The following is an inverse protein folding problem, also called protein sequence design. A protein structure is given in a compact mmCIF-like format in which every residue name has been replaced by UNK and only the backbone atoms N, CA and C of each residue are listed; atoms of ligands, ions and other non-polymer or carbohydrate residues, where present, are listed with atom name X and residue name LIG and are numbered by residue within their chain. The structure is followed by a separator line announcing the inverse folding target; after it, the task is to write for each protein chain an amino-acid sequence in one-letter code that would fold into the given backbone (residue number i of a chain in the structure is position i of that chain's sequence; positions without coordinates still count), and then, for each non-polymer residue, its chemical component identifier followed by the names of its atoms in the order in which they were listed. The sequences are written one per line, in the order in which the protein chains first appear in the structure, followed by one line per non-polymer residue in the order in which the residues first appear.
data_IF_624160412854
#
_entry.id   IF_624160412854
#
_cell.length_a   1.000
_cell.length_b   1.000
_cell.length_c   1.000
_cell.angle_alpha   90.00
_cell.angle_beta   90.00
_cell.angle_gamma   90.00
#
_symmetry.space_group_name_H-M   'P 1'
#
loop_
_entity.id
_entity.type
_entity.pdbx_description
1 polymer ?
#
# COMPACT_ATOMS: atom_id res chain seq x y z
N UNK A 1 -36.03 -78.86 21.33
CA UNK A 1 -36.22 -78.07 20.46
C UNK A 1 -35.45 -76.92 21.03
N UNK A 2 -34.25 -76.39 21.40
CA UNK A 2 -33.98 -74.66 21.50
C UNK A 2 -33.93 -74.08 20.36
N UNK A 3 -34.21 -72.93 20.41
CA UNK A 3 -34.61 -71.94 19.96
C UNK A 3 -33.53 -70.68 20.15
N UNK A 4 -32.55 -71.40 18.76
CA UNK A 4 -31.37 -69.88 18.99
C UNK A 4 -31.40 -68.95 19.14
N UNK A 5 -30.62 -67.77 19.92
CA UNK A 5 -30.66 -66.64 19.91
C UNK A 5 -29.97 -65.74 18.79
N UNK A 6 -30.43 -64.78 18.18
CA UNK A 6 -29.45 -64.49 17.21
C UNK A 6 -28.39 -63.35 17.87
N UNK A 7 -27.17 -63.48 17.55
CA UNK A 7 -26.18 -62.42 18.11
C UNK A 7 -26.49 -61.21 17.57
N UNK A 8 -26.31 -60.51 17.99
CA UNK A 8 -25.87 -59.12 18.56
C UNK A 8 -24.55 -58.52 17.50
N UNK A 9 -24.32 -58.28 16.04
CA UNK A 9 -23.39 -58.10 15.70
C UNK A 9 -22.48 -57.02 16.56
N UNK A 10 -21.32 -57.60 16.95
CA UNK A 10 -20.12 -56.33 17.12
C UNK A 10 -19.93 -55.19 16.81
N UNK A 11 -20.38 -54.08 18.04
CA UNK A 11 -20.10 -53.15 17.50
C UNK A 11 -18.56 -52.18 16.56
N UNK A 12 -18.68 -52.16 15.56
CA UNK A 12 -17.56 -51.33 14.65
C UNK A 12 -16.35 -51.29 15.35
N UNK A 13 -15.07 -51.30 16.16
CA UNK A 13 -14.66 -50.12 16.52
C UNK A 13 -13.71 -48.83 16.02
N UNK A 14 -14.00 -49.31 13.97
CA UNK A 14 -13.68 -48.58 13.05
C UNK A 14 -14.79 -47.28 12.96
N UNK A 15 -15.99 -47.24 13.24
CA UNK A 15 -16.96 -46.52 12.80
C UNK A 15 -16.09 -44.94 13.52
N UNK A 16 -16.10 -43.92 12.25
CA UNK A 16 -15.82 -42.74 12.76
C UNK A 16 -16.44 -42.18 13.70
N UNK A 17 -16.83 -41.02 14.34
CA UNK A 17 -17.46 -40.31 15.29
C UNK A 17 -18.74 -39.82 14.05
N UNK A 18 -20.08 -40.37 14.80
CA UNK A 18 -21.06 -39.36 14.23
C UNK A 18 -20.60 -37.96 13.84
N UNK A 19 -20.96 -37.77 12.95
CA UNK A 19 -20.52 -36.54 12.69
C UNK A 19 -21.70 -35.52 13.43
N UNK A 20 -21.58 -34.68 14.61
CA UNK A 20 -22.44 -33.85 15.58
C UNK A 20 -22.87 -33.10 14.10
N UNK A 21 -24.44 -32.77 14.02
CA UNK A 21 -24.96 -31.99 13.28
C UNK A 21 -23.51 -30.48 13.86
N UNK A 22 -23.01 -29.91 13.05
CA UNK A 22 -22.48 -28.25 12.88
C UNK A 22 -24.06 -27.75 13.28
N UNK A 23 -24.22 -27.12 14.70
CA UNK A 23 -25.35 -25.85 15.12
C UNK A 23 -25.27 -25.09 13.87
N UNK A 24 -26.74 -24.97 13.07
CA UNK A 24 -26.68 -24.37 12.29
C UNK A 24 -26.67 -22.91 12.60
N UNK A 25 -25.36 -22.50 12.11
CA UNK A 25 -24.66 -20.96 11.77
C UNK A 25 -25.77 -20.14 10.62
N UNK A 26 -26.21 -19.25 11.17
CA UNK A 26 -27.25 -18.30 10.23
C UNK A 26 -25.69 -18.01 9.47
N UNK A 27 -25.60 -17.90 8.25
CA UNK A 27 -25.04 -17.06 7.06
C UNK A 27 -24.98 -15.44 7.84
N UNK A 28 -24.04 -14.85 7.80
CA UNK A 28 -24.43 -13.77 8.52
C UNK A 28 -24.81 -13.61 6.83
N UNK A 29 -26.12 -12.08 7.10
CA UNK A 29 -26.50 -11.70 5.81
C UNK A 29 -25.77 -10.74 4.99
N UNK A 30 -24.78 -10.12 5.92
CA UNK A 30 -23.72 -9.45 5.48
C UNK A 30 -22.27 -10.10 4.50
N UNK A 31 -22.35 -11.64 4.66
CA UNK A 31 -21.62 -12.22 3.72
C UNK A 31 -22.23 -12.25 2.85
N UNK A 32 -23.28 -12.96 2.48
CA UNK A 32 -24.58 -12.87 1.39
C UNK A 32 -24.28 -11.14 0.36
N UNK A 33 -24.57 -10.48 1.11
CA UNK A 33 -24.53 -9.24 0.32
C UNK A 33 -22.92 -9.00 0.21
N UNK A 34 -22.47 -8.68 0.71
CA UNK A 34 -20.51 -8.72 0.14
C UNK A 34 -20.10 -9.32 -0.97
N UNK A 35 -21.08 -10.96 -0.84
CA UNK A 35 -20.85 -11.56 -2.57
C UNK A 35 -21.51 -10.75 -3.39
N UNK A 36 -22.93 -10.45 -3.64
CA UNK A 36 -23.53 -9.71 -4.50
C UNK A 36 -23.66 -8.13 -4.64
N UNK A 37 -22.30 -7.92 -3.62
CA UNK A 37 -21.81 -6.20 -4.09
C UNK A 37 -21.18 -6.08 -5.72
N UNK A 38 -20.55 -4.34 -5.57
CA UNK A 38 -20.16 -4.39 -6.74
C UNK A 38 -18.66 -4.85 -6.48
N UNK A 39 -17.75 -5.48 -7.90
CA UNK A 39 -16.78 -5.90 -7.93
C UNK A 39 -15.83 -5.29 -8.83
N UNK A 40 -14.42 -6.28 -8.91
CA UNK A 40 -13.57 -5.49 -9.99
C UNK A 40 -12.92 -4.27 -9.53
N UNK A 41 -11.65 -3.58 -10.46
CA UNK A 41 -11.14 -2.20 -10.63
C UNK A 41 -12.10 -1.91 -11.72
N UNK A 42 -12.73 -0.84 -10.71
CA UNK A 42 -13.39 0.35 -11.24
C UNK A 42 -14.59 1.26 -10.42
N UNK A 43 -15.29 2.40 -10.72
CA UNK A 43 -15.81 3.17 -9.83
C UNK A 43 -15.02 4.17 -9.30
N UNK A 44 -14.87 4.05 -7.98
CA UNK A 44 -13.76 4.93 -7.01
C UNK A 44 -12.34 3.98 -6.74
N UNK A 45 -12.54 2.79 -7.34
CA UNK A 45 -10.92 2.32 -7.14
C UNK A 45 -10.28 2.93 -8.44
N UNK A 46 -10.66 3.42 -9.20
CA UNK A 46 -9.95 4.64 -10.94
C UNK A 46 -9.15 5.58 -10.02
N UNK A 47 -9.38 6.20 -9.20
CA UNK A 47 -8.59 7.34 -8.17
C UNK A 47 -7.55 6.38 -8.01
N UNK A 48 -7.58 5.63 -6.62
CA UNK A 48 -6.11 5.23 -6.27
C UNK A 48 -5.47 4.42 -7.68
N UNK A 49 -5.62 3.89 -8.29
CA UNK A 49 -5.33 3.53 -9.77
C UNK A 49 -4.74 4.82 -10.40
N UNK A 50 -5.15 6.05 -10.60
CA UNK A 50 -4.74 7.19 -11.46
C UNK A 50 -3.33 7.71 -10.50
N UNK A 51 -3.84 7.46 -8.82
CA UNK A 51 -3.33 8.22 -8.49
C UNK A 51 -2.00 7.34 -8.43
N UNK A 52 -1.81 5.96 -8.34
CA UNK A 52 -0.43 5.33 -8.19
C UNK A 52 0.31 5.77 -9.77
N UNK A 53 -0.55 5.56 -11.00
CA UNK A 53 0.02 5.73 -12.15
C UNK A 53 0.75 7.43 -12.07
N UNK A 54 0.00 8.18 -11.53
CA UNK A 54 0.76 9.42 -11.31
C UNK A 54 1.83 9.83 -11.19
N UNK A 55 1.73 8.48 -9.67
CA UNK A 55 3.37 8.98 -8.43
C UNK A 55 4.07 8.37 -9.08
N UNK A 56 3.96 7.24 -9.86
CA UNK A 56 5.10 6.27 -10.17
C UNK A 56 6.14 7.23 -11.43
N UNK A 57 4.98 8.11 -12.65
CA UNK A 57 5.30 8.51 -13.45
C UNK A 57 6.04 9.89 -13.13
N UNK A 58 5.34 10.87 -12.34
CA UNK A 58 6.31 11.67 -11.54
C UNK A 58 7.39 11.43 -10.93
N UNK A 59 7.51 10.38 -9.87
CA UNK A 59 8.37 10.11 -9.09
C UNK A 59 9.75 9.82 -10.49
N UNK A 60 9.43 9.17 -11.48
CA UNK A 60 10.31 8.61 -12.53
C UNK A 60 10.77 9.81 -12.81
N UNK A 61 9.93 10.99 -13.68
CA UNK A 61 10.51 12.20 -14.44
C UNK A 61 11.26 12.93 -13.12
N UNK A 62 10.94 13.01 -12.37
CA UNK A 62 11.98 13.79 -11.02
C UNK A 62 13.16 13.42 -10.90
N UNK A 63 13.17 11.85 -10.88
CA UNK A 63 14.82 10.65 -10.97
C UNK A 63 15.60 11.09 -12.43
N UNK A 64 15.04 11.13 -13.13
CA UNK A 64 15.60 11.19 -14.50
C UNK A 64 15.92 13.27 -14.95
N UNK A 65 14.90 13.94 -14.11
CA UNK A 65 15.30 15.54 -14.94
C UNK A 65 16.05 16.52 -13.75
N UNK A 66 15.22 16.32 -12.31
CA UNK A 66 15.67 16.99 -11.54
C UNK A 66 16.75 16.24 -10.52
N UNK A 67 17.43 15.03 -9.78
CA UNK A 67 18.26 14.32 -9.23
C UNK A 67 19.39 14.27 -10.31
N UNK A 68 18.98 12.85 -11.25
CA UNK A 68 20.45 12.41 -12.14
C UNK A 68 21.21 13.46 -12.65
N UNK A 69 20.61 14.79 -12.94
CA UNK A 69 21.02 15.82 -13.60
C UNK A 69 22.34 16.54 -12.13
N UNK A 70 22.01 16.18 -11.11
CA UNK A 70 22.78 16.77 -9.87
C UNK A 70 24.08 16.02 -9.49
N UNK A 71 23.94 14.42 -9.65
CA UNK A 71 24.78 13.80 -10.05
C UNK A 71 26.16 13.35 -10.72
N UNK A 72 26.11 13.63 -11.65
CA UNK A 72 26.58 13.78 -13.43
C UNK A 72 28.02 14.50 -12.84
N UNK A 73 28.88 14.45 -14.02
CA UNK A 73 30.13 14.66 -13.49
C UNK A 73 30.30 16.09 -13.80
N UNK A 74 30.09 17.23 -13.13
CA UNK A 74 30.24 18.84 -13.33
C UNK A 74 28.86 18.86 -12.99
N UNK A 75 28.14 18.08 -12.41
CA UNK A 75 26.82 18.61 -11.88
C UNK A 75 26.78 19.46 -10.66
N UNK A 76 25.58 19.89 -9.93
CA UNK A 76 26.04 21.08 -8.32
C UNK A 76 26.01 20.45 -7.24
N UNK A 77 25.95 18.70 -7.44
CA UNK A 77 26.25 17.42 -6.44
C UNK A 77 27.88 18.20 -5.72
N UNK A 78 28.26 18.10 -6.64
CA UNK A 78 29.64 19.16 -6.16
C UNK A 78 30.37 20.28 -5.82
N UNK A 79 29.50 21.08 -5.91
CA UNK A 79 29.50 22.25 -5.64
C UNK A 79 29.16 22.80 -4.43
N UNK A 80 27.60 22.18 -3.78
CA UNK A 80 26.52 21.56 -2.77
C UNK A 80 27.63 21.04 -1.40
N UNK A 81 28.21 20.12 -1.83
CA UNK A 81 28.75 19.83 -0.79
C UNK A 81 30.35 20.11 0.10
N UNK A 82 30.44 20.95 -0.98
CA UNK A 82 32.27 21.36 -0.60
C UNK A 82 32.05 22.29 -0.06
N UNK A 83 32.96 22.66 1.24
CA UNK A 83 32.42 24.05 2.14
C UNK A 83 33.23 25.44 1.48
N UNK A 84 34.12 25.28 0.42
CA UNK A 84 34.80 26.05 -0.04
C UNK A 84 33.76 26.99 -0.82
N UNK A 85 32.67 26.63 -1.26
CA UNK A 85 31.54 27.15 -2.52
C UNK A 85 30.50 28.29 -1.29
N UNK A 86 30.33 29.10 -1.49
CA UNK A 86 29.59 30.35 -0.97
C UNK A 86 28.05 29.75 -0.38
N UNK A 87 27.39 28.47 -1.71
CA UNK A 87 26.40 27.55 -1.06
C UNK A 87 26.43 26.63 -0.34
N UNK A 88 27.32 26.22 0.05
CA UNK A 88 27.17 25.10 1.14
C UNK A 88 26.67 25.16 2.19
N UNK A 89 25.70 23.99 2.51
CA UNK A 89 25.19 24.10 3.53
C UNK A 89 25.41 22.48 4.78
N UNK A 90 25.93 22.37 5.32
CA UNK A 90 26.17 20.91 6.16
C UNK A 90 25.23 19.92 5.64
N UNK A 91 23.64 20.51 5.80
CA UNK A 91 22.60 19.47 5.46
C UNK A 91 21.98 19.09 4.07
N UNK A 92 22.96 19.80 3.11
CA UNK A 92 22.82 20.14 1.66
C UNK A 92 22.94 18.56 1.38
N UNK A 93 23.79 18.07 1.18
CA UNK A 93 24.12 16.41 1.12
C UNK A 93 23.65 15.10 1.53
N UNK A 94 23.01 15.03 3.06
CA UNK A 94 22.05 13.70 3.67
C UNK A 94 20.93 14.32 3.09
N UNK A 95 20.33 15.64 3.08
CA UNK A 95 18.92 16.09 2.78
C UNK A 95 18.37 15.59 0.94
N UNK A 96 19.48 15.78 0.16
CA UNK A 96 19.03 15.51 -1.38
C UNK A 96 19.57 13.98 -1.27
N UNK A 97 20.30 13.26 -0.57
CA UNK A 97 20.39 11.96 -0.54
C UNK A 97 19.43 11.32 0.02
N UNK A 98 18.40 11.91 1.30
CA UNK A 98 17.06 11.43 1.87
C UNK A 98 16.33 11.47 0.66
N UNK A 99 16.02 12.74 0.05
CA UNK A 99 14.82 13.05 -0.94
C UNK A 99 15.21 11.99 -2.10
N UNK A 100 16.49 11.78 -2.56
CA UNK A 100 16.67 10.74 -3.99
C UNK A 100 15.73 9.46 -2.69
N UNK A 101 16.62 9.11 -2.24
CA UNK A 101 15.92 7.63 -1.86
C UNK A 101 14.68 7.52 -1.70
N UNK A 102 13.95 8.29 -1.13
CA UNK A 102 12.73 8.34 -0.63
C UNK A 102 12.00 8.45 -2.16
N UNK A 103 12.25 9.03 -2.75
CA UNK A 103 11.63 9.40 -4.07
C UNK A 103 12.07 7.61 -4.82
N UNK A 104 12.70 7.08 -5.08
CA UNK A 104 13.31 5.60 -5.32
C UNK A 104 12.18 4.90 -4.76
N UNK A 105 12.02 5.11 -3.11
CA UNK A 105 11.33 3.79 -2.63
C UNK A 105 9.83 4.22 -2.90
N UNK A 106 9.40 5.52 -2.89
CA UNK A 106 8.05 5.35 -3.49
C UNK A 106 7.41 5.48 -5.02
N UNK A 107 8.09 5.45 -5.52
CA UNK A 107 8.63 4.80 -7.18
C UNK A 107 8.28 3.15 -7.06
N UNK A 108 9.00 2.37 -6.18
CA UNK A 108 9.10 0.96 -6.06
C UNK A 108 8.13 0.70 -5.19
N UNK A 109 7.55 1.56 -4.47
CA UNK A 109 6.34 0.91 -3.59
C UNK A 109 5.16 1.13 -4.69
N UNK A 110 4.93 2.26 -5.42
CA UNK A 110 3.73 2.10 -6.21
C UNK A 110 4.00 1.76 -7.71
N UNK A 111 4.80 0.83 -8.14
CA UNK A 111 4.84 0.13 -8.89
C UNK A 111 4.38 -1.86 -8.29
N UNK A 112 5.04 -1.59 -6.80
CA UNK A 112 4.28 -3.03 -6.15
C UNK A 112 3.27 -3.15 -5.89
N UNK A 113 2.54 -1.71 -5.57
CA UNK A 113 1.17 -1.15 -5.43
C UNK A 113 0.13 -1.46 -6.91
N UNK A 114 1.02 -1.18 -7.95
CA UNK A 114 -0.02 -1.51 -8.80
C UNK A 114 -0.27 -2.83 -9.44
N UNK A 115 1.40 -3.51 -9.08
CA UNK A 115 1.50 -4.83 -9.36
C UNK A 115 0.43 -5.75 -8.60
N UNK A 116 0.34 -5.58 -6.93
CA UNK A 116 -0.54 -6.16 -6.49
C UNK A 116 -2.38 -6.00 -6.62
N UNK A 117 -2.55 -4.63 -7.28
CA UNK A 117 -3.84 -4.23 -7.51
C UNK A 117 -4.43 -5.41 -9.05
N UNK A 118 -3.64 -5.31 -10.00
CA UNK A 118 -3.80 -5.97 -11.18
C UNK A 118 -3.96 -7.47 -10.69
N UNK A 119 -3.18 -7.85 -10.15
CA UNK A 119 -3.50 -9.32 -8.88
C UNK A 119 -4.61 -9.66 -8.28
N UNK A 120 -5.12 -8.61 -8.22
CA UNK A 120 -6.20 -8.79 -6.98
C UNK A 120 -5.90 -9.21 -6.02
N UNK A 121 -5.07 -8.97 -4.68
CA UNK A 121 -3.98 -9.46 -4.32
C UNK A 121 -5.08 -8.64 -3.07
N UNK A 122 -5.36 -9.83 -1.73
CA UNK A 122 -5.48 -9.44 -0.49
C UNK A 122 -4.61 -8.44 0.07
N UNK A 123 -3.23 -8.32 -0.37
CA UNK A 123 -2.56 -7.51 0.52
C UNK A 123 -2.46 -6.26 -0.16
N UNK A 124 -2.79 -6.32 -1.34
CA UNK A 124 -2.68 -4.71 -2.13
C UNK A 124 -3.67 -3.47 -1.07
N UNK A 125 -4.85 -3.72 -0.24
CA UNK A 125 -4.99 -2.72 0.76
C UNK A 125 -4.14 -2.17 1.70
N UNK A 126 -3.42 -3.10 2.49
CA UNK A 126 -2.61 -3.31 3.51
C UNK A 126 -1.39 -2.25 3.06
N UNK A 127 -1.23 -2.94 1.43
CA UNK A 127 0.15 -2.03 0.92
C UNK A 127 -0.38 -0.15 0.95
N UNK A 128 -1.35 0.05 0.33
CA UNK A 128 -2.08 1.13 -0.36
C UNK A 128 -2.08 2.05 1.13
N UNK A 129 -2.36 1.28 2.35
CA UNK A 129 -2.48 1.71 4.06
C UNK A 129 -1.47 2.54 4.52
N UNK A 130 -0.29 1.41 4.19
CA UNK A 130 0.77 1.84 4.39
C UNK A 130 1.90 2.95 3.33
N UNK A 131 1.27 2.96 2.06
CA UNK A 131 2.09 4.35 1.24
C UNK A 131 1.76 5.49 1.66
N UNK A 132 -0.20 5.39 2.10
CA UNK A 132 -0.72 6.81 2.23
C UNK A 132 0.03 7.19 3.66
N UNK A 133 0.01 5.96 4.69
CA UNK A 133 0.63 6.98 6.09
C UNK A 133 2.20 7.26 5.88
N UNK A 134 3.25 6.62 4.79
CA UNK A 134 4.45 6.87 4.50
C UNK A 134 4.58 8.33 3.62
N UNK A 135 3.65 8.15 3.25
CA UNK A 135 3.84 9.55 2.24
C UNK A 135 3.42 10.83 3.04
N UNK A 136 2.29 10.86 4.07
CA UNK A 136 1.83 11.89 5.04
C UNK A 136 3.13 12.34 6.13
N UNK A 137 3.85 10.98 6.18
CA UNK A 137 5.02 11.34 7.27
C UNK A 137 6.07 11.87 5.94
N UNK A 138 6.47 11.30 5.13
CA UNK A 138 7.37 11.91 4.68
C UNK A 138 7.11 13.18 3.69
N UNK A 139 5.76 14.03 3.85
CA UNK A 139 5.67 14.86 3.54
C UNK A 139 5.68 16.20 4.81
N UNK A 140 5.72 15.77 6.06
CA UNK A 140 5.62 16.57 7.38
C UNK A 140 7.34 16.35 7.38
N UNK A 141 7.73 15.28 6.93
CA UNK A 141 9.36 15.79 7.10
C UNK A 141 10.16 16.54 6.25
N UNK A 142 9.64 16.85 4.79
CA UNK A 142 9.86 17.91 4.05
C UNK A 142 9.36 19.28 4.32
N UNK A 143 8.57 19.42 5.17
CA UNK A 143 7.65 20.85 5.86
C UNK A 143 8.17 20.83 7.35
N UNK A 144 9.45 20.23 8.28
CA UNK A 144 9.77 19.88 9.23
C UNK A 144 11.29 21.05 8.48
N UNK A 145 11.72 20.26 7.30
CA UNK A 145 13.06 20.61 7.15
C UNK A 145 13.13 21.78 6.72
N UNK A 146 12.02 22.52 5.38
CA UNK A 146 11.56 23.95 5.66
C UNK A 146 11.77 24.65 6.98
N UNK A 147 11.50 24.11 8.22
CA UNK A 147 11.65 25.21 9.53
C UNK A 147 13.09 25.27 9.74
N UNK A 148 13.59 24.04 9.50
CA UNK A 148 14.93 23.79 10.34
C UNK A 148 15.91 24.71 8.91
N UNK A 149 15.30 24.78 7.69
CA UNK A 149 16.27 25.08 6.70
C UNK A 149 15.91 26.81 5.93
N UNK A 150 16.54 27.63 6.91
CA UNK A 150 15.90 29.04 6.05
C UNK A 150 15.72 29.01 4.55
N UNK A 151 16.93 28.84 3.82
CA UNK A 151 16.80 28.62 2.25
C UNK A 151 15.82 27.63 2.04
N UNK A 152 15.64 26.81 2.41
CA UNK A 152 14.25 25.71 2.08
C UNK A 152 12.96 26.04 1.84
N UNK A 153 12.92 27.15 3.24
CA UNK A 153 11.48 27.80 3.89
C UNK A 153 10.99 28.84 2.31
N UNK A 154 12.04 29.76 2.18
CA UNK A 154 12.10 30.50 1.00
C UNK A 154 11.67 30.11 -0.61
N UNK A 155 12.40 29.21 -0.37
CA UNK A 155 12.42 28.56 -2.00
C UNK A 155 10.64 27.57 -2.33
N UNK A 156 10.63 26.93 -1.17
CA UNK A 156 9.70 25.87 -1.20
C UNK A 156 8.58 25.54 -0.12
N UNK A 157 8.53 26.52 0.64
CA UNK A 157 7.48 26.19 2.47
C UNK A 157 6.10 26.57 1.92
N UNK A 158 5.78 27.07 0.80
CA UNK A 158 4.34 26.84 0.25
C UNK A 158 4.00 25.58 0.06
N UNK A 159 4.87 25.49 -1.38
CA UNK A 159 5.09 23.63 -1.56
C UNK A 159 4.45 22.45 -0.84
N UNK A 160 5.71 22.76 -0.07
CA UNK A 160 5.70 21.98 1.52
C UNK A 160 4.26 22.05 2.57
N UNK A 161 3.99 22.78 2.37
CA UNK A 161 2.58 23.49 3.22
C UNK A 161 1.64 22.76 2.64
N UNK A 162 1.55 22.75 1.06
CA UNK A 162 0.29 22.09 0.19
C UNK A 162 0.25 20.67 0.26
N UNK A 163 1.60 19.97 0.70
CA UNK A 163 2.10 18.87 -0.30
C UNK A 163 1.62 18.20 1.35
N UNK A 164 1.60 18.93 2.56
CA UNK A 164 1.35 18.20 3.73
C UNK A 164 0.15 18.20 3.89
N UNK A 165 -0.90 19.27 3.33
CA UNK A 165 -2.05 19.24 3.86
C UNK A 165 -2.95 18.56 2.88
N UNK A 166 -2.37 18.30 1.43
CA UNK A 166 -2.62 17.19 0.45
C UNK A 166 -2.82 15.59 0.81
N UNK A 167 -1.36 15.55 1.87
CA UNK A 167 -1.18 14.40 1.97
C UNK A 167 -1.94 13.50 3.02
N UNK A 168 -1.81 14.54 4.66
CA UNK A 168 -2.82 14.03 5.15
C UNK A 168 -4.64 14.27 4.87
N UNK A 169 -4.93 14.81 4.49
CA UNK A 169 -6.45 14.71 3.90
C UNK A 169 -6.33 13.48 2.94
N UNK A 170 -5.63 13.16 2.19
CA UNK A 170 -5.66 12.03 0.79
C UNK A 170 -5.16 11.01 1.71
N UNK A 171 -4.54 11.15 3.07
CA UNK A 171 -4.44 9.59 3.92
C UNK A 171 -5.73 9.32 4.86
N UNK A 172 -6.41 10.45 5.38
CA UNK A 172 -7.78 10.28 5.75
C UNK A 172 -8.89 9.41 4.32
N UNK A 173 -9.14 10.13 3.90
CA UNK A 173 -10.03 9.84 2.61
C UNK A 173 -9.50 8.55 2.54
N UNK A 174 -8.50 8.06 1.82
CA UNK A 174 -7.88 6.88 1.41
C UNK A 174 -7.94 5.71 2.00
N UNK A 175 -7.45 5.65 3.45
CA UNK A 175 -7.10 4.86 4.51
C UNK A 175 -8.64 4.22 4.77
N UNK A 176 -9.22 5.11 4.91
CA UNK A 176 -10.74 5.09 5.32
C UNK A 176 -11.31 4.08 4.62
N UNK A 177 -11.33 4.40 3.09
CA UNK A 177 -11.94 3.93 1.95
C UNK A 177 -11.11 2.46 1.71
N UNK A 178 -10.04 2.41 1.87
CA UNK A 178 -9.30 1.21 1.36
C UNK A 178 -9.08 0.47 2.63
N UNK A 179 -9.60 0.64 4.11
CA UNK A 179 -10.46 -0.22 5.44
C UNK A 179 -12.24 -0.83 5.09
N UNK A 180 -12.77 0.16 5.05
CA UNK A 180 -13.83 0.20 5.25
C UNK A 180 -15.02 -0.08 4.04
N UNK A 181 -14.58 -0.34 2.55
CA UNK A 181 -14.94 -0.49 1.22
C UNK A 181 -15.39 -1.50 0.84
N UNK A 182 -16.78 -1.43 0.58
CA UNK A 182 -17.23 -3.49 -0.01
C UNK A 182 -16.56 -3.66 -1.12
N UNK A 183 -15.89 -2.72 -1.74
CA UNK A 183 -15.53 -2.87 -2.93
C UNK A 183 -14.67 -3.45 -2.91
N UNK A 184 -13.46 -2.93 -2.27
CA UNK A 184 -12.07 -3.24 -1.41
C UNK A 184 -12.22 -4.84 -1.52
N UNK A 185 -13.14 -4.88 -0.58
CA UNK A 185 -13.07 -6.40 -0.19
C UNK A 185 -13.58 -6.90 -0.93
N UNK A 186 -14.51 -7.23 -1.51
CA UNK A 186 -15.21 -8.12 -2.83
C UNK A 186 -13.60 -7.99 -3.79
N UNK A 187 -12.82 -6.99 -4.58
CA UNK A 187 -11.96 -6.74 -5.40
C UNK A 187 -10.52 -7.71 -4.81
N UNK A 188 -10.22 -7.55 -4.05
CA UNK A 188 -9.11 -8.25 -3.50
C UNK A 188 -8.98 -9.28 -2.31
N UNK A 189 -9.71 -10.61 -3.27
CA UNK A 189 -10.07 -11.93 -2.62
C UNK A 189 -9.21 -13.17 -2.56
N UNK A 190 -7.80 -12.65 -3.49
CA UNK A 190 -6.80 -13.55 -3.96
C UNK A 190 -5.56 -13.45 -2.66
N UNK A 191 -5.86 -15.01 -2.17
CA UNK A 191 -4.50 -15.18 -1.52
C UNK A 191 -3.30 -15.64 -2.03
N UNK A 192 -2.03 -15.12 -2.56
CA UNK A 192 -0.99 -15.91 -2.94
C UNK A 192 -0.83 -17.41 -3.27
N UNK A 193 -1.56 -18.55 -2.40
CA UNK A 193 -1.28 -19.80 -2.11
C UNK A 193 -2.52 -20.65 -2.71
N UNK A 194 -2.60 -20.11 -3.94
CA UNK A 194 -3.51 -20.57 -5.39
C UNK A 194 -3.07 -21.07 -6.20
N UNK A 195 -2.85 -22.21 -6.63
CA UNK A 195 -2.53 -22.63 -7.94
C UNK A 195 -3.37 -22.17 -9.23
N UNK A 196 -3.01 -21.69 -10.04
CA UNK A 196 -3.79 -21.60 -11.56
C UNK A 196 -4.65 -23.04 -11.22
N UNK A 197 -5.65 -23.32 -10.96
CA UNK A 197 -7.26 -23.92 -11.76
C UNK A 197 -7.30 -23.57 -12.81
N UNK A 198 -6.49 -23.57 -13.80
CA UNK A 198 -6.81 -23.67 -15.34
C UNK A 198 -7.44 -25.30 -15.82
#
# INVERSE_FOLDING_TARGET
MTISDPQCPAANPYAPPALHPQPWQPQRDDDVAVRNGPRGIGGWLLLPLLHLVVTAVRGLASLALDHAPMYVAGGDWWTIIDPHFDDYHPLWGPLIVFETTATVAFVIAAATALWLMFRRSITFPRVMIGFYLTNAVYALLEYVGCMVVPALASATGARATQQLVGAFIGCLIWVSYMHASKRVANTFTRRWRQPLQG
#
